data_IF_422770077656
#
_entry.id   IF_422770077656
#
_cell.length_a   1.000
_cell.length_b   1.000
_cell.length_c   1.000
_cell.angle_alpha   90.00
_cell.angle_beta   90.00
_cell.angle_gamma   90.00
#
_symmetry.space_group_name_H-M   'P 1'
#
loop_
_entity.id
_entity.type
_entity.pdbx_description
1 polymer ?
#
# COMPACT_ATOMS: atom_id res chain seq x y z
N UNK A 1 8.05 -9.02 56.61
CA UNK A 1 7.04 -8.28 56.76
C UNK A 1 7.10 -7.04 55.83
N UNK A 2 6.57 -6.75 55.17
CA UNK A 2 6.53 -5.61 54.36
C UNK A 2 6.95 -4.20 54.35
N UNK A 3 7.50 -3.49 53.70
CA UNK A 3 6.53 -2.43 52.88
C UNK A 3 7.14 -2.03 51.67
N UNK A 4 6.47 -1.04 50.73
CA UNK A 4 6.43 -0.76 49.64
C UNK A 4 7.24 0.47 49.22
N UNK A 5 7.59 0.74 47.67
CA UNK A 5 7.13 1.60 46.99
C UNK A 5 8.55 3.18 47.16
N UNK A 6 9.39 3.57 46.02
CA UNK A 6 9.47 4.87 45.30
C UNK A 6 10.91 4.59 44.98
N UNK A 7 10.65 4.41 43.54
CA UNK A 7 11.04 5.25 42.37
C UNK A 7 12.65 6.58 42.37
N UNK A 8 13.09 6.67 41.49
CA UNK A 8 12.71 6.86 39.99
C UNK A 8 13.33 6.01 38.53
N UNK A 9 13.28 4.74 38.47
CA UNK A 9 14.40 4.05 37.42
C UNK A 9 13.77 3.81 35.90
N UNK A 10 12.06 3.47 35.59
CA UNK A 10 11.93 3.24 34.94
C UNK A 10 11.07 3.95 33.58
N UNK A 11 11.30 5.16 33.47
CA UNK A 11 11.14 5.98 32.79
C UNK A 11 11.68 6.60 31.34
N UNK A 12 13.05 6.15 31.10
CA UNK A 12 14.44 6.80 30.30
C UNK A 12 14.69 5.74 29.11
N UNK A 13 13.46 4.32 28.66
CA UNK A 13 14.05 3.72 27.97
C UNK A 13 13.06 3.82 27.22
N UNK A 14 11.78 4.18 26.90
CA UNK A 14 10.31 3.66 25.63
C UNK A 14 10.13 4.76 24.40
N UNK A 15 10.80 5.96 24.74
CA UNK A 15 11.24 6.91 23.78
C UNK A 15 12.07 6.55 22.87
N UNK A 16 13.31 5.82 22.18
CA UNK A 16 13.65 5.47 21.22
C UNK A 16 13.60 4.71 20.01
N UNK A 17 12.11 4.61 20.15
CA UNK A 17 11.59 3.30 19.03
C UNK A 17 10.91 3.40 18.00
N UNK A 18 10.77 4.75 18.44
CA UNK A 18 8.92 5.27 17.12
C UNK A 18 9.35 6.54 16.08
N UNK A 19 10.36 6.43 15.37
CA UNK A 19 10.47 6.53 14.20
C UNK A 19 11.23 6.33 13.18
N UNK A 20 11.14 4.99 13.17
CA UNK A 20 12.06 4.20 11.70
C UNK A 20 10.67 4.00 10.99
N UNK A 21 9.56 4.42 10.68
CA UNK A 21 8.73 3.51 9.92
C UNK A 21 7.50 5.18 9.17
N UNK A 22 8.37 5.73 8.36
CA UNK A 22 7.34 6.67 7.33
C UNK A 22 8.55 7.37 6.42
N UNK A 23 9.41 6.68 5.57
CA UNK A 23 10.19 6.88 4.79
C UNK A 23 10.68 5.49 4.22
N UNK A 24 9.71 4.82 3.88
CA UNK A 24 9.52 3.58 3.01
C UNK A 24 8.33 3.92 1.95
N UNK A 25 8.11 5.30 1.17
CA UNK A 25 8.18 5.38 0.31
C UNK A 25 8.63 4.71 -0.88
N UNK A 26 7.58 3.35 -1.29
CA UNK A 26 8.27 2.60 -1.62
C UNK A 26 7.60 3.28 -3.16
N UNK A 27 8.75 4.06 -4.28
CA UNK A 27 8.71 4.10 -5.13
C UNK A 27 8.37 3.22 -6.16
N UNK A 28 7.25 3.08 -6.98
CA UNK A 28 6.59 2.37 -7.88
C UNK A 28 7.93 1.53 -8.76
N UNK A 29 8.32 0.84 -8.49
CA UNK A 29 9.35 -0.10 -8.80
C UNK A 29 8.45 -0.03 -10.42
N UNK A 30 8.99 0.31 -11.40
CA UNK A 30 8.71 -0.12 -13.00
C UNK A 30 8.09 -1.51 -13.09
N UNK A 31 7.19 -2.27 -12.73
CA UNK A 31 7.07 -3.49 -13.08
C UNK A 31 7.77 -4.27 -14.89
N UNK A 32 8.77 -5.09 -14.15
CA UNK A 32 9.39 -5.46 -15.36
C UNK A 32 8.56 -6.74 -15.91
N UNK A 33 8.89 -7.57 -16.76
CA UNK A 33 8.38 -8.45 -17.39
C UNK A 33 9.10 -9.80 -16.48
N UNK A 34 7.83 -10.66 -16.33
CA UNK A 34 8.14 -11.45 -15.03
C UNK A 34 7.54 -11.42 -13.96
N UNK A 35 7.41 -9.74 -13.47
CA UNK A 35 6.73 -9.75 -12.26
C UNK A 35 4.96 -9.73 -12.19
N UNK A 36 4.41 -10.13 -11.28
CA UNK A 36 2.76 -10.36 -10.77
C UNK A 36 2.17 -8.40 -11.28
N UNK A 37 1.69 -8.50 -11.78
CA UNK A 37 0.45 -7.57 -11.24
C UNK A 37 0.44 -6.96 -9.85
N UNK A 38 0.13 -5.49 -9.35
CA UNK A 38 0.02 -5.32 -8.40
C UNK A 38 -1.57 -5.61 -8.06
N UNK A 39 -1.91 -5.67 -6.71
CA UNK A 39 -3.39 -5.92 -6.30
C UNK A 39 -3.86 -4.06 -6.45
N UNK A 40 -5.14 -3.85 -6.78
CA UNK A 40 -5.05 -2.65 -7.38
C UNK A 40 -6.98 -3.30 -7.90
N UNK A 41 -8.04 -1.76 -7.19
CA UNK A 41 -9.05 -2.27 -7.53
C UNK A 41 -9.49 -1.15 -8.12
N UNK A 42 -10.78 -1.01 -9.70
CA UNK A 42 -10.70 -0.33 -10.82
C UNK A 42 -12.15 -0.16 -10.70
N UNK A 43 -13.21 0.76 -10.10
CA UNK A 43 -14.35 1.06 -10.83
C UNK A 43 -14.68 1.08 -12.55
N UNK A 44 -15.35 0.24 -12.52
CA UNK A 44 -15.92 0.15 -13.83
C UNK A 44 -17.80 0.27 -13.82
N UNK A 45 -17.71 1.09 -14.86
CA UNK A 45 -18.76 1.44 -15.52
C UNK A 45 -19.35 2.83 -14.97
N UNK A 46 -20.65 3.16 -15.10
CA UNK A 46 -21.49 4.24 -14.26
C UNK A 46 -22.84 3.85 -14.54
N UNK A 47 -23.51 3.21 -12.99
CA UNK A 47 -23.25 3.48 -11.50
C UNK A 47 -21.74 2.65 -11.40
N UNK A 48 -20.78 2.76 -10.65
CA UNK A 48 -19.32 2.52 -9.84
C UNK A 48 -19.43 0.94 -9.59
N UNK A 49 -18.55 -0.22 -9.76
CA UNK A 49 -18.14 -1.09 -9.39
C UNK A 49 -17.37 -1.64 -8.83
N UNK A 50 -16.66 -1.43 -8.10
CA UNK A 50 -15.57 -2.16 -7.61
C UNK A 50 -14.95 -3.80 -8.32
N UNK A 51 -14.03 -3.73 -8.97
CA UNK A 51 -13.19 -4.72 -9.43
C UNK A 51 -12.07 -5.01 -9.30
N UNK A 52 -11.46 -6.14 -8.59
CA UNK A 52 -9.96 -6.29 -8.53
C UNK A 52 -9.54 -6.61 -9.85
N UNK A 53 -8.74 -5.94 -10.02
CA UNK A 53 -7.60 -6.56 -11.49
C UNK A 53 -7.55 -7.65 -11.66
N UNK A 54 -7.25 -8.52 -10.26
CA UNK A 54 -6.80 -10.26 -10.05
C UNK A 54 -8.18 -11.05 -10.92
N UNK A 55 -9.15 -10.54 -10.81
CA UNK A 55 -10.39 -11.47 -11.48
C UNK A 55 -10.40 -11.00 -12.67
N UNK A 56 -10.45 -9.89 -13.13
CA UNK A 56 -10.40 -8.80 -14.31
C UNK A 56 -8.98 -10.08 -15.23
N UNK A 57 -7.72 -10.01 -14.66
CA UNK A 57 -7.09 -10.80 -15.29
C UNK A 57 -6.88 -12.46 -15.56
N UNK A 58 -7.88 -13.19 -14.73
CA UNK A 58 -8.05 -14.43 -14.48
C UNK A 58 -8.49 -15.28 -15.62
N UNK A 59 -7.86 -16.26 -16.13
CA UNK A 59 -7.58 -17.40 -17.17
C UNK A 59 -8.11 -16.46 -18.36
N UNK A 60 -7.24 -15.00 -19.36
CA UNK A 60 -7.54 -14.07 -20.07
C UNK A 60 -5.54 -13.46 -20.33
N UNK A 61 -5.55 -13.18 -21.44
CA UNK A 61 -4.70 -12.71 -22.00
C UNK A 61 -5.51 -11.11 -21.93
N UNK A 62 -4.20 -10.29 -21.60
CA UNK A 62 -5.27 -8.83 -21.41
C UNK A 62 -3.65 -7.57 -21.98
N UNK A 63 -4.14 -6.63 -22.34
CA UNK A 63 -3.77 -5.49 -22.67
C UNK A 63 -3.81 -4.10 -21.86
N UNK A 64 -2.94 -3.73 -20.70
CA UNK A 64 -3.37 -2.79 -20.06
C UNK A 64 -2.63 -1.38 -20.41
N UNK A 65 -3.18 -0.23 -20.90
CA UNK A 65 -2.67 0.61 -21.74
C UNK A 65 -3.31 1.90 -20.41
N UNK A 66 -1.95 2.87 -20.22
CA UNK A 66 -2.42 4.12 -19.05
C UNK A 66 -2.23 5.48 -20.21
N UNK A 67 -3.55 5.60 -20.03
CA UNK A 67 -3.91 6.79 -20.27
C UNK A 67 -3.57 8.08 -19.35
N UNK A 68 -2.77 9.36 -19.77
CA UNK A 68 -2.73 10.64 -18.88
C UNK A 68 -4.08 11.09 -18.46
N UNK A 69 -5.38 11.15 -19.18
CA UNK A 69 -6.53 11.55 -18.87
C UNK A 69 -7.33 11.06 -19.93
N UNK A 70 -8.74 11.23 -19.18
CA UNK A 70 -9.80 10.84 -20.33
C UNK A 70 -10.21 12.53 -21.36
N UNK A 71 -10.39 11.73 -22.69
CA UNK A 71 -10.42 12.71 -23.75
C UNK A 71 -9.56 13.73 -23.61
N UNK A 72 -8.19 13.17 -23.82
CA UNK A 72 -7.17 14.21 -24.29
C UNK A 72 -6.98 13.90 -25.46
N UNK A 73 -6.97 15.08 -26.87
CA UNK A 73 -6.75 15.20 -28.20
C UNK A 73 -5.97 14.27 -28.33
N UNK A 74 -5.71 13.35 -29.26
CA UNK A 74 -4.78 11.81 -29.62
C UNK A 74 -4.17 13.11 -30.90
#
# INVERSE_FOLDING_TARGET
WHCSSSLPGVMATRVLRAVACVAACSQAVGIKVGDRLPEANLDLGFPPTATSLKSLCAGRKIVVVGLPGAFTPT
#
